data_IF_904297088737
#
_entry.id   IF_904297088737
#
_cell.length_a   1.000
_cell.length_b   1.000
_cell.length_c   1.000
_cell.angle_alpha   90.00
_cell.angle_beta   90.00
_cell.angle_gamma   90.00
#
_symmetry.space_group_name_H-M   'P 1'
#
loop_
_entity.id
_entity.type
_entity.pdbx_description
1 polymer ?
#
# COMPACT_ATOMS: atom_id res chain seq x y z
N UNK A 1 12.16 6.98 22.50
CA UNK A 1 11.01 8.32 23.16
C UNK A 1 11.86 9.16 24.39
N UNK A 2 11.33 10.12 24.15
CA UNK A 2 11.91 11.01 25.58
C UNK A 2 11.07 11.12 27.09
N UNK A 3 11.78 11.05 28.09
CA UNK A 3 10.49 11.54 29.24
C UNK A 3 10.34 12.64 28.89
N UNK A 4 9.41 13.06 30.34
CA UNK A 4 9.00 14.91 30.75
C UNK A 4 10.29 15.89 30.43
N UNK A 5 11.32 15.21 30.58
CA UNK A 5 12.83 16.26 31.06
C UNK A 5 13.66 15.93 29.28
N UNK A 6 12.61 15.66 28.55
CA UNK A 6 13.76 15.59 27.35
C UNK A 6 14.27 14.27 26.90
N UNK A 7 15.13 13.38 27.82
CA UNK A 7 16.16 12.64 27.69
C UNK A 7 15.26 11.40 26.94
N UNK A 8 15.82 10.71 26.35
CA UNK A 8 15.93 9.13 26.04
C UNK A 8 15.75 8.28 26.81
N UNK A 9 14.14 8.33 26.67
CA UNK A 9 13.85 6.92 27.74
C UNK A 9 13.96 5.42 27.19
N UNK A 10 15.30 4.77 27.78
CA UNK A 10 15.51 3.41 27.44
C UNK A 10 14.32 2.62 28.07
N UNK A 11 14.01 1.11 27.08
CA UNK A 11 13.00 0.48 27.64
C UNK A 11 13.47 -0.91 26.87
N UNK A 12 13.22 -2.17 27.62
CA UNK A 12 13.63 -2.92 27.45
C UNK A 12 12.86 -3.52 26.05
N UNK A 13 13.44 -4.07 24.94
CA UNK A 13 12.97 -4.09 23.49
C UNK A 13 11.79 -5.28 24.30
N UNK A 14 11.61 -6.29 25.22
CA UNK A 14 10.40 -6.73 25.03
C UNK A 14 9.29 -6.38 25.91
N UNK A 15 9.30 -5.38 26.16
CA UNK A 15 8.42 -4.13 26.75
C UNK A 15 7.73 -3.16 25.54
N UNK A 16 8.20 -3.61 24.61
CA UNK A 16 7.94 -2.65 23.29
C UNK A 16 7.25 -3.57 22.37
N UNK A 17 5.80 -3.76 22.03
CA UNK A 17 5.21 -4.33 20.60
C UNK A 17 4.92 -3.83 19.79
N UNK A 18 5.30 -4.30 18.40
CA UNK A 18 4.40 -3.18 17.19
C UNK A 18 3.24 -4.43 16.63
N UNK A 19 2.33 -3.61 16.56
CA UNK A 19 1.22 -4.06 17.04
C UNK A 19 0.80 -4.08 15.01
N UNK A 20 0.86 -5.16 14.13
CA UNK A 20 0.85 -5.46 12.55
C UNK A 20 -0.94 -5.55 12.64
N UNK A 21 -1.95 -4.85 12.00
CA UNK A 21 -3.00 -5.38 12.38
C UNK A 21 -2.76 -6.39 10.64
N UNK A 22 -2.14 -7.55 10.51
CA UNK A 22 -2.70 -8.24 9.67
C UNK A 22 -3.95 -9.14 8.82
N UNK A 23 -4.29 -8.57 8.10
CA UNK A 23 -5.65 -9.44 7.82
C UNK A 23 -5.78 -10.29 7.10
N UNK A 24 -4.80 -10.71 6.32
CA UNK A 24 -4.78 -12.42 6.16
C UNK A 24 -2.79 -12.93 6.31
N UNK A 25 -2.97 -14.36 6.90
CA UNK A 25 -2.02 -14.59 7.08
C UNK A 25 -1.61 -16.10 5.54
N UNK A 26 -1.41 -14.82 4.67
CA UNK A 26 -0.62 -15.63 3.12
C UNK A 26 0.56 -15.48 3.07
N UNK A 27 1.14 -16.63 2.56
CA UNK A 27 2.33 -16.30 2.04
C UNK A 27 3.09 -15.54 1.09
N UNK A 28 2.39 -14.77 0.68
CA UNK A 28 2.11 -13.31 -0.10
C UNK A 28 2.15 -12.06 0.64
N UNK A 29 2.18 -12.51 2.20
CA UNK A 29 1.46 -11.29 3.40
C UNK A 29 3.16 -10.25 3.60
N UNK A 30 3.33 -9.09 3.94
CA UNK A 30 4.64 -8.44 4.25
C UNK A 30 4.32 -8.79 5.80
N UNK A 31 5.98 -8.85 6.08
CA UNK A 31 6.53 -9.36 7.43
C UNK A 31 7.41 -8.14 8.13
N UNK A 32 7.10 -8.29 9.24
CA UNK A 32 7.73 -6.88 10.44
C UNK A 32 8.43 -7.85 11.03
N UNK A 33 9.89 -8.14 11.39
CA UNK A 33 10.66 -8.63 11.95
C UNK A 33 10.66 -7.97 13.30
N UNK A 34 11.12 -8.82 14.74
CA UNK A 34 11.62 -8.37 15.44
C UNK A 34 11.77 -6.89 15.76
N UNK A 35 12.02 -6.08 16.81
CA UNK A 35 12.19 -4.70 17.11
C UNK A 35 13.42 -5.02 17.66
N UNK A 36 14.46 -4.22 17.52
CA UNK A 36 15.68 -4.54 17.95
C UNK A 36 15.85 -2.93 18.46
N UNK A 37 16.74 -2.65 19.43
CA UNK A 37 17.00 -1.87 20.38
C UNK A 37 18.58 -1.25 19.58
N UNK A 38 18.84 -0.14 18.99
CA UNK A 38 19.90 0.25 18.52
C UNK A 38 20.73 0.63 19.47
N UNK A 39 19.99 2.03 20.14
CA UNK A 39 21.22 2.75 21.14
C UNK A 39 19.55 2.75 22.17
N UNK A 40 20.00 4.15 23.33
CA UNK A 40 19.15 4.53 24.26
C UNK A 40 17.84 5.28 23.88
N UNK A 41 16.94 4.48 23.87
CA UNK A 41 16.19 5.20 23.06
C UNK A 41 15.48 5.01 21.63
N UNK A 42 15.61 3.96 21.14
CA UNK A 42 16.46 4.34 19.74
C UNK A 42 15.71 2.54 19.61
N UNK A 43 14.97 2.18 18.75
CA UNK A 43 14.66 1.05 18.23
C UNK A 43 14.18 0.79 16.49
N UNK A 44 14.64 -0.11 16.19
CA UNK A 44 14.49 -0.73 14.42
C UNK A 44 13.75 -1.84 14.52
N UNK A 45 12.98 -1.53 13.56
CA UNK A 45 11.98 -2.91 12.34
C UNK A 45 12.13 -2.87 11.09
N UNK A 46 12.49 -4.13 10.57
CA UNK A 46 11.86 -3.94 9.11
C UNK A 46 10.54 -4.19 8.81
N UNK A 47 10.38 -4.03 7.66
CA UNK A 47 9.05 -3.92 7.06
C UNK A 47 9.58 -4.64 5.81
N UNK A 48 9.49 -5.91 5.33
CA UNK A 48 9.23 -6.53 4.24
C UNK A 48 7.98 -6.37 3.37
N UNK A 49 8.07 -5.99 2.55
CA UNK A 49 6.59 -6.12 1.50
C UNK A 49 6.23 -7.19 1.15
N UNK A 50 4.69 -7.81 0.96
CA UNK A 50 4.48 -9.00 0.67
C UNK A 50 4.15 -8.69 -0.70
N UNK A 51 3.76 -9.65 -1.41
CA UNK A 51 2.88 -9.19 -2.78
C UNK A 51 2.09 -8.38 -3.17
N UNK A 52 1.21 -8.10 -2.57
CA UNK A 52 -0.07 -7.46 -2.69
C UNK A 52 0.16 -6.02 -2.47
N UNK A 53 -0.11 -4.77 -3.27
CA UNK A 53 -0.13 -3.47 -2.91
C UNK A 53 -1.31 -3.37 -1.36
N UNK A 54 -0.78 -2.52 -1.07
CA UNK A 54 -1.41 -2.27 0.71
C UNK A 54 -1.05 -1.37 1.53
N UNK A 55 -1.68 -0.77 2.55
CA UNK A 55 -1.23 -0.11 3.48
C UNK A 55 -1.06 -0.66 4.73
N UNK A 56 0.19 -0.58 5.54
CA UNK A 56 0.25 -1.21 6.42
C UNK A 56 0.36 -0.19 8.05
N UNK A 57 -0.62 -0.13 8.96
CA UNK A 57 -0.60 0.45 9.75
C UNK A 57 0.58 0.05 11.24
N UNK A 58 1.69 0.74 11.07
CA UNK A 58 2.35 0.48 12.49
C UNK A 58 2.15 1.02 13.66
N UNK A 59 1.96 0.82 14.84
CA UNK A 59 0.94 0.47 16.26
C UNK A 59 1.92 0.80 17.13
N UNK A 60 3.63 0.95 17.35
CA UNK A 60 4.51 0.94 18.37
C UNK A 60 3.48 1.50 20.14
N UNK A 61 3.61 0.12 20.88
CA UNK A 61 2.99 0.54 22.05
C UNK A 61 4.66 -0.07 23.02
N UNK A 62 4.49 1.23 24.24
CA UNK A 62 5.58 0.53 25.62
C UNK A 62 4.85 0.29 26.45
N UNK A 63 5.16 -0.61 27.70
CA UNK A 63 4.10 -0.62 28.67
C UNK A 63 2.73 -0.25 28.84
N UNK A 64 1.66 -0.98 27.78
CA UNK A 64 0.43 -0.86 27.46
C UNK A 64 0.11 0.39 26.77
N UNK A 65 0.85 1.39 26.93
CA UNK A 65 0.65 2.70 26.43
C UNK A 65 1.07 2.99 24.47
N UNK A 66 0.15 2.89 23.84
CA UNK A 66 -0.02 3.19 22.56
C UNK A 66 1.00 4.59 21.88
N UNK A 67 2.32 4.35 21.19
CA UNK A 67 2.85 5.48 20.82
C UNK A 67 2.00 5.60 19.90
N UNK A 68 3.17 6.97 18.93
CA UNK A 68 2.66 7.64 17.61
C UNK A 68 1.96 6.09 16.76
N UNK A 69 1.51 6.59 16.01
CA UNK A 69 0.94 5.55 14.76
C UNK A 69 1.58 5.93 13.51
N UNK A 70 1.71 4.95 12.46
CA UNK A 70 2.27 5.69 11.27
C UNK A 70 1.64 4.47 10.32
N UNK A 71 1.54 5.26 9.01
CA UNK A 71 1.32 4.62 7.66
C UNK A 71 2.46 4.15 6.81
N UNK A 72 1.87 3.00 6.70
CA UNK A 72 3.26 2.49 5.32
C UNK A 72 2.58 1.68 4.31
N UNK A 73 2.73 2.73 2.72
CA UNK A 73 2.03 2.52 1.73
C UNK A 73 2.83 0.90 0.82
N UNK A 74 2.42 -0.30 0.64
CA UNK A 74 3.16 -0.95 -0.34
C UNK A 74 2.27 -0.80 -1.49
N UNK A 75 3.24 -0.30 -2.82
CA UNK A 75 2.53 -0.06 -4.11
C UNK A 75 3.09 -1.05 -5.20
N UNK A 76 2.10 -1.37 -6.24
CA UNK A 76 2.40 -2.24 -7.24
C UNK A 76 3.57 -1.47 -7.97
N UNK A 77 4.38 -2.14 -9.10
CA UNK A 77 5.73 -1.54 -9.89
C UNK A 77 4.81 -1.08 -10.99
N UNK A 78 4.97 0.59 -10.70
CA UNK A 78 4.37 1.32 -11.27
C UNK A 78 5.65 1.09 -13.04
N UNK A 79 6.63 1.15 -12.92
CA UNK A 79 7.55 0.75 -13.91
C UNK A 79 7.57 -0.56 -14.96
N UNK A 80 6.90 -1.05 -14.65
CA UNK A 80 6.44 -2.45 -15.07
C UNK A 80 4.96 -2.54 -15.61
N UNK A 81 4.02 -1.09 -15.79
CA UNK A 81 2.45 -1.21 -15.40
C UNK A 81 2.94 -1.52 -17.00
N UNK A 82 1.62 -1.93 -17.55
CA UNK A 82 0.98 -2.40 -19.04
C UNK A 82 -0.46 -2.81 -19.17
N UNK A 83 -1.66 -2.14 -20.12
CA UNK A 83 -2.56 -2.37 -20.01
C UNK A 83 -2.74 -4.06 -20.30
N UNK A 84 -3.39 -4.39 -19.36
CA UNK A 84 -3.81 -6.01 -19.27
C UNK A 84 -5.27 -6.19 -19.85
N UNK A 85 -6.06 -5.25 -19.41
CA UNK A 85 -7.52 -5.48 -20.40
C UNK A 85 -8.20 -4.26 -20.84
N UNK A 86 -9.07 -4.61 -21.42
CA UNK A 86 -9.72 -3.51 -22.25
C UNK A 86 -11.51 -3.72 -22.56
N UNK A 87 -12.36 -3.70 -21.77
CA UNK A 87 -13.77 -4.21 -21.65
C UNK A 87 -14.73 -3.12 -22.38
N UNK A 88 -15.62 -3.01 -22.98
CA UNK A 88 -16.77 -2.26 -23.67
C UNK A 88 -17.98 -2.55 -22.39
N UNK A 89 -18.17 -1.47 -21.46
CA UNK A 89 -19.81 -2.01 -20.61
C UNK A 89 -20.47 -1.72 -21.39
N UNK A 90 -20.98 -0.49 -22.28
CA UNK A 90 -21.99 -0.22 -22.81
C UNK A 90 -21.24 0.12 -24.19
N UNK A 91 -22.31 -0.45 -25.30
CA UNK A 91 -22.20 -0.28 -26.90
C UNK A 91 -23.27 0.00 -27.45
N UNK A 92 -22.84 0.35 -28.66
CA UNK A 92 -24.30 0.78 -29.42
C UNK A 92 -25.39 2.25 -29.12
N UNK A 93 -24.64 3.00 -28.53
CA UNK A 93 -25.16 4.15 -28.03
C UNK A 93 -25.90 4.96 -29.31
N UNK A 94 -26.62 5.24 -29.41
CA UNK A 94 -27.61 6.14 -30.05
C UNK A 94 -27.15 7.24 -30.57
N UNK A 95 -26.35 7.65 -32.22
CA UNK A 95 -26.01 8.90 -32.63
C UNK A 95 -26.59 9.99 -32.36
N UNK A 96 -27.04 10.36 -31.57
CA UNK A 96 -27.94 11.71 -31.03
C UNK A 96 -26.72 12.52 -29.96
N UNK A 97 -25.84 12.74 -30.19
CA UNK A 97 -24.79 13.42 -29.12
C UNK A 97 -25.43 13.30 -27.50
N UNK A 98 -26.31 12.45 -26.86
CA UNK A 98 -26.35 12.40 -25.46
C UNK A 98 -26.39 11.39 -24.69
N UNK A 99 -26.55 10.26 -25.92
CA UNK A 99 -25.93 9.23 -25.20
C UNK A 99 -24.55 8.12 -25.35
N UNK A 100 -24.11 7.86 -24.06
CA UNK A 100 -22.76 7.33 -24.12
C UNK A 100 -22.48 6.39 -24.45
N UNK A 101 -21.19 5.65 -24.73
CA UNK A 101 -20.82 4.05 -24.62
C UNK A 101 -19.73 4.13 -23.40
N UNK A 102 -19.40 3.06 -22.39
CA UNK A 102 -18.79 3.19 -21.13
C UNK A 102 -17.29 1.93 -21.76
N UNK A 103 -16.24 2.55 -21.20
CA UNK A 103 -15.21 1.34 -21.29
C UNK A 103 -14.19 1.36 -19.76
N UNK A 104 -14.00 0.07 -19.94
CA UNK A 104 -13.29 -0.27 -18.41
C UNK A 104 -12.07 -0.50 -19.00
N UNK A 105 -10.92 -0.04 -18.12
CA UNK A 105 -9.31 -0.52 -18.62
C UNK A 105 -8.68 -0.63 -17.33
N UNK A 106 -8.17 -1.47 -17.22
CA UNK A 106 -7.23 -2.43 -16.56
C UNK A 106 -5.50 -2.59 -16.82
N UNK A 107 -5.21 -1.81 -16.11
CA UNK A 107 -3.92 -1.58 -15.48
C UNK A 107 -3.01 -2.83 -15.05
N UNK A 108 -2.26 -3.04 -15.13
CA UNK A 108 -1.38 -3.67 -14.22
C UNK A 108 0.30 -4.19 -14.51
N UNK A 109 0.93 -4.50 -13.24
CA UNK A 109 2.17 -4.71 -13.21
C UNK A 109 2.83 -5.94 -13.85
N UNK A 110 4.27 -6.48 -13.67
CA UNK A 110 4.13 -7.48 -14.09
C UNK A 110 3.96 -8.85 -13.78
N UNK A 111 3.85 -8.39 -12.19
CA UNK A 111 3.09 -9.08 -11.30
C UNK A 111 1.48 -9.65 -11.34
N UNK A 112 1.35 -8.83 -11.88
CA UNK A 112 -0.79 -8.96 -12.43
C UNK A 112 -0.96 -8.24 -11.14
N UNK A 113 -0.24 -7.00 -10.30
CA UNK A 113 -1.23 -6.23 -9.46
C UNK A 113 -1.85 -4.53 -9.56
N UNK A 114 -3.25 -4.42 -9.55
CA UNK A 114 -3.20 -3.20 -10.60
C UNK A 114 -2.25 -2.02 -9.89
N UNK A 115 -2.31 -1.29 -10.76
CA UNK A 115 -0.98 -0.26 -10.92
C UNK A 115 -2.16 1.26 -11.09
N UNK A 116 -2.02 1.81 -9.85
CA UNK A 116 -3.41 3.10 -9.70
C UNK A 116 -2.54 4.44 -10.53
N UNK A 117 -3.04 5.35 -10.45
CA UNK A 117 -2.88 6.66 -11.14
C UNK A 117 -1.56 7.01 -12.44
N UNK A 118 -1.97 5.61 -12.68
CA UNK A 118 -1.37 5.46 -14.68
C UNK A 118 -1.50 6.49 -15.63
N UNK A 119 -1.36 7.26 -16.43
CA UNK A 119 -1.77 8.24 -17.07
C UNK A 119 -1.82 7.32 -18.05
N UNK A 120 -3.12 7.05 -19.01
CA UNK A 120 -3.72 6.63 -20.27
C UNK A 120 -3.72 7.86 -20.99
N UNK A 121 -3.82 7.66 -22.45
CA UNK A 121 -4.52 8.02 -23.38
C UNK A 121 -5.08 7.41 -24.52
N UNK A 122 -5.97 7.71 -24.71
CA UNK A 122 -6.78 6.93 -26.07
C UNK A 122 -7.28 7.99 -26.54
N UNK A 123 -6.78 7.11 -28.13
CA UNK A 123 -7.33 7.79 -29.49
C UNK A 123 -8.61 6.88 -29.87
N UNK A 124 -9.32 8.21 -31.01
CA UNK A 124 -10.63 7.16 -31.13
C UNK A 124 -10.14 7.04 -32.73
N UNK A 125 -10.81 6.68 -33.50
CA UNK A 125 -10.58 6.87 -35.23
C UNK A 125 -12.24 7.09 -35.43
N UNK A 126 -12.78 7.73 -36.26
CA UNK A 126 -14.19 7.69 -36.94
C UNK A 126 -13.55 7.60 -38.00
N UNK A 127 -13.96 6.49 -38.39
CA UNK A 127 -14.63 5.81 -40.06
C UNK A 127 -15.99 5.92 -40.44
N UNK A 128 -15.27 6.75 -41.33
CA UNK A 128 -16.59 7.43 -42.39
C UNK A 128 -16.02 6.69 -43.46
#
# INVERSE_FOLDING_TARGET
MRDLHGNPVDLDPNEIRIMSKRTKRSADASVVSALERQSAGEYAATLTAGMLPSVFTIAPSARDITLATTHVTLTADASSAAISGLVVETNNAVANGKTTNEMTITVTDASGHRVPDVQIQLQADSGD
#
